data_IF_895276545893
#
_entry.id   IF_895276545893
#
_cell.length_a   1.000
_cell.length_b   1.000
_cell.length_c   1.000
_cell.angle_alpha   90.00
_cell.angle_beta   90.00
_cell.angle_gamma   90.00
#
_symmetry.space_group_name_H-M   'P 1'
#
loop_
_entity.id
_entity.type
_entity.pdbx_description
1 polymer ?
#
# COMPACT_ATOMS: atom_id res chain seq x y z
N UNK A 1 -11.24 -1.76 -9.64
CA UNK A 1 -10.44 -0.90 -8.43
C UNK A 1 -11.71 -0.94 -7.68
N UNK A 2 -11.32 -1.49 -6.30
CA UNK A 2 -12.18 -1.01 -5.31
C UNK A 2 -12.48 0.30 -4.77
N UNK A 3 -13.21 1.19 -4.84
CA UNK A 3 -13.14 2.44 -4.25
C UNK A 3 -13.44 2.56 -3.12
N UNK A 4 -13.57 3.77 -2.26
CA UNK A 4 -14.12 4.17 -0.75
C UNK A 4 -15.06 5.23 -1.56
N UNK A 5 -16.54 3.96 -1.37
CA UNK A 5 -17.27 5.18 -1.61
C UNK A 5 -18.28 6.29 -0.55
N UNK A 6 -17.61 5.95 1.07
CA UNK A 6 -18.39 6.50 2.09
C UNK A 6 -17.06 7.56 1.84
N UNK A 7 -18.21 8.91 1.77
CA UNK A 7 -17.34 10.10 2.18
C UNK A 7 -16.58 10.39 3.08
N UNK A 8 -17.07 9.95 4.61
CA UNK A 8 -15.85 10.11 5.68
C UNK A 8 -14.92 9.17 6.01
N UNK A 9 -14.91 8.25 5.12
CA UNK A 9 -13.76 7.02 5.14
C UNK A 9 -12.89 7.77 4.24
N UNK A 10 -13.27 8.20 3.12
CA UNK A 10 -12.80 8.81 1.79
C UNK A 10 -11.35 9.80 2.62
N UNK A 11 -11.95 10.72 3.26
CA UNK A 11 -11.40 12.27 4.26
C UNK A 11 -10.77 11.76 5.07
N UNK A 12 -10.81 10.53 5.71
CA UNK A 12 -9.81 10.02 6.38
C UNK A 12 -8.54 9.12 6.60
N UNK A 13 -8.42 9.28 5.11
CA UNK A 13 -7.33 8.84 4.54
C UNK A 13 -6.11 9.77 4.27
N UNK A 14 -6.51 11.33 4.41
CA UNK A 14 -5.75 11.97 3.45
C UNK A 14 -5.76 12.89 4.58
N UNK A 15 -4.48 13.47 4.70
CA UNK A 15 -4.31 14.85 5.88
C UNK A 15 -4.10 16.07 5.39
N UNK A 16 -4.42 17.37 5.31
CA UNK A 16 -4.16 18.64 4.82
C UNK A 16 -3.18 18.82 4.40
N UNK A 17 -2.89 19.21 3.42
CA UNK A 17 -1.42 19.64 2.75
C UNK A 17 -0.24 21.03 3.37
N UNK A 18 -0.46 21.07 4.57
CA UNK A 18 0.45 21.80 5.39
C UNK A 18 1.77 21.10 6.26
N UNK A 19 1.05 19.50 6.07
CA UNK A 19 2.39 18.49 6.81
C UNK A 19 3.76 19.07 6.27
N UNK A 20 4.66 19.28 6.19
CA UNK A 20 6.33 19.78 5.50
C UNK A 20 6.88 18.46 5.98
N UNK A 21 6.49 17.48 6.76
CA UNK A 21 7.12 16.48 7.17
C UNK A 21 7.88 15.74 5.95
N UNK A 22 7.17 15.64 4.94
CA UNK A 22 7.62 14.83 3.86
C UNK A 22 8.25 15.29 2.77
N UNK A 23 9.79 15.51 3.18
CA UNK A 23 10.65 15.77 1.74
C UNK A 23 10.60 15.24 0.85
N UNK A 24 10.44 14.38 0.37
CA UNK A 24 10.80 13.74 -0.97
C UNK A 24 8.94 13.83 -1.38
N UNK A 25 8.08 14.07 -0.95
CA UNK A 25 6.80 13.92 -1.18
C UNK A 25 6.93 15.50 -1.86
N UNK A 26 7.45 16.72 -1.16
CA UNK A 26 7.05 17.62 -1.06
C UNK A 26 8.18 18.19 -2.37
N UNK A 27 9.48 17.49 -2.76
CA UNK A 27 9.98 17.67 -3.79
C UNK A 27 9.49 16.63 -5.36
N UNK A 28 8.62 16.01 -4.88
CA UNK A 28 8.21 15.32 -6.02
C UNK A 28 6.87 15.66 -6.04
N UNK A 29 6.15 16.67 -5.56
CA UNK A 29 4.76 16.68 -5.36
C UNK A 29 4.43 18.24 -6.69
N UNK A 30 4.32 17.57 -7.59
CA UNK A 30 3.70 18.61 -8.81
C UNK A 30 2.45 18.98 -8.77
N UNK A 31 2.02 19.44 -7.49
CA UNK A 31 0.18 19.58 -7.37
C UNK A 31 -0.65 18.72 -6.98
N UNK A 32 -0.63 17.24 -8.03
CA UNK A 32 -1.31 16.16 -7.73
C UNK A 32 -1.21 15.21 -6.31
N UNK A 33 0.03 15.47 -5.99
CA UNK A 33 0.13 14.31 -4.61
C UNK A 33 -0.70 14.58 -3.43
N UNK A 34 -1.00 13.57 -2.78
CA UNK A 34 -2.08 13.34 -1.54
C UNK A 34 -1.17 13.12 -0.28
N UNK A 35 -1.33 13.84 0.85
CA UNK A 35 -0.37 13.55 2.17
C UNK A 35 -1.31 12.02 2.59
N UNK A 36 -0.61 11.03 3.04
CA UNK A 36 -1.70 9.94 3.63
C UNK A 36 -1.65 10.27 5.12
N UNK A 37 -2.98 9.81 5.82
CA UNK A 37 -3.34 9.98 7.55
C UNK A 37 -2.17 9.48 8.38
N UNK A 38 -1.80 9.77 9.44
CA UNK A 38 -1.33 8.93 10.10
C UNK A 38 -1.74 7.46 10.30
N UNK A 39 -2.61 6.86 10.40
CA UNK A 39 -3.56 6.09 10.78
C UNK A 39 -3.28 5.26 9.30
N UNK A 40 -2.84 5.40 7.64
CA UNK A 40 -3.27 4.83 6.86
C UNK A 40 -1.51 4.82 6.53
N UNK A 41 -0.49 5.61 7.13
CA UNK A 41 0.71 5.35 7.17
C UNK A 41 1.26 3.95 8.36
N UNK A 42 0.62 4.25 9.31
CA UNK A 42 0.49 2.97 10.71
C UNK A 42 -0.26 1.50 9.86
N UNK A 43 -0.97 1.72 9.40
CA UNK A 43 -1.18 0.60 8.89
C UNK A 43 -0.60 -0.05 7.59
N UNK A 44 0.04 0.95 6.39
CA UNK A 44 1.17 0.55 5.78
C UNK A 44 2.08 0.10 6.44
N UNK A 45 2.67 0.50 7.26
CA UNK A 45 4.12 -0.39 8.03
C UNK A 45 3.45 -1.36 8.63
N UNK A 46 2.75 -2.08 9.09
CA UNK A 46 2.23 -2.90 9.46
C UNK A 46 2.33 -4.08 8.33
N UNK A 47 1.50 -3.57 7.70
CA UNK A 47 1.40 -4.42 6.65
C UNK A 47 3.20 -4.76 5.54
N UNK A 48 3.56 -3.75 5.64
CA UNK A 48 5.39 -3.96 5.34
C UNK A 48 6.06 -5.24 6.23
N UNK A 49 5.95 -5.11 7.43
CA UNK A 49 6.15 -5.86 8.53
C UNK A 49 5.88 -6.97 8.28
N UNK A 50 5.08 -7.15 8.10
CA UNK A 50 4.18 -9.02 7.78
C UNK A 50 4.94 -9.03 6.97
N UNK A 51 4.90 -8.40 5.59
CA UNK A 51 4.95 -9.20 4.36
C UNK A 51 6.22 -9.18 4.20
N UNK A 52 7.60 -8.92 4.94
CA UNK A 52 8.82 -9.14 5.36
C UNK A 52 8.68 -10.23 6.16
N UNK A 53 8.32 -10.82 7.18
CA UNK A 53 8.41 -11.51 7.79
C UNK A 53 7.72 -12.95 7.14
N UNK A 54 7.26 -12.91 6.40
CA UNK A 54 6.68 -13.71 5.55
C UNK A 54 7.13 -14.13 4.59
N UNK A 55 8.49 -13.87 4.18
CA UNK A 55 9.31 -14.27 3.14
C UNK A 55 9.57 -15.97 3.57
N UNK A 56 9.72 -16.50 4.35
CA UNK A 56 10.16 -17.79 4.86
C UNK A 56 8.82 -18.74 5.31
N UNK A 57 7.28 -18.13 4.57
CA UNK A 57 5.91 -19.04 4.95
C UNK A 57 5.90 -19.84 3.47
N UNK A 58 6.12 -20.93 3.66
CA UNK A 58 6.39 -21.65 2.06
C UNK A 58 4.68 -22.48 2.02
N UNK A 59 3.70 -22.30 3.00
CA UNK A 59 2.60 -23.16 2.89
C UNK A 59 1.16 -22.42 3.20
N UNK A 60 1.12 -21.13 2.18
CA UNK A 60 0.05 -20.30 1.94
C UNK A 60 -0.57 -20.60 0.94
N UNK A 61 -1.85 -20.95 0.38
CA UNK A 61 -2.53 -21.37 -0.93
C UNK A 61 -2.54 -19.69 -1.37
N UNK A 62 -2.21 -19.27 -2.43
CA UNK A 62 -2.40 -17.84 -3.52
C UNK A 62 -3.68 -17.23 -2.72
N UNK A 63 -4.48 -18.15 -3.38
CA UNK A 63 -6.12 -17.33 -3.07
C UNK A 63 -6.06 -16.86 -1.70
N UNK A 64 -5.72 -17.24 -0.65
CA UNK A 64 -5.70 -17.21 1.01
C UNK A 64 -4.87 -16.03 1.26
N UNK A 65 -3.84 -15.74 0.73
CA UNK A 65 -2.75 -14.98 0.70
C UNK A 65 -3.07 -13.45 1.64
N UNK A 66 -3.98 -12.84 0.82
CA UNK A 66 -4.37 -11.33 1.30
C UNK A 66 -5.56 -11.36 2.33
N UNK A 67 -6.03 -12.35 2.65
CA UNK A 67 -6.60 -12.47 4.34
C UNK A 67 -6.08 -12.88 5.21
N UNK A 68 -4.91 -13.81 4.86
CA UNK A 68 -3.83 -14.22 5.91
C UNK A 68 -3.27 -12.60 6.53
N UNK A 69 -2.66 -11.70 5.49
CA UNK A 69 -2.22 -10.64 5.80
C UNK A 69 -2.86 -9.56 6.70
N UNK A 70 -3.83 -9.63 5.96
CA UNK A 70 -5.11 -8.74 6.26
C UNK A 70 -5.16 -8.81 7.79
N UNK A 71 -5.49 -10.29 8.05
CA UNK A 71 -6.21 -10.66 9.73
C UNK A 71 -5.25 -10.32 10.57
N UNK A 72 -3.64 -10.95 10.22
CA UNK A 72 -2.36 -10.12 11.01
C UNK A 72 -2.21 -9.39 11.41
N UNK A 73 -2.21 -7.94 9.83
CA UNK A 73 -2.37 -6.76 10.16
C UNK A 73 -3.32 -6.54 11.44
N UNK A 74 -4.74 -6.35 11.12
CA UNK A 74 -5.68 -6.28 12.10
C UNK A 74 -5.42 -6.58 13.50
N UNK A 75 -4.80 -7.94 14.29
CA UNK A 75 -4.36 -8.60 14.90
C UNK A 75 -3.22 -7.66 15.63
N UNK A 76 -2.15 -7.32 15.14
CA UNK A 76 -1.27 -6.11 15.64
C UNK A 76 -1.27 -4.81 15.55
N UNK A 77 -2.38 -4.08 15.09
CA UNK A 77 -2.90 -2.25 14.76
C UNK A 77 -3.39 -2.16 16.49
N UNK A 78 -3.34 -1.02 16.58
CA UNK A 78 -3.90 -0.57 17.99
C UNK A 78 -5.42 -0.30 18.02
N UNK A 79 -6.20 -0.28 18.19
CA UNK A 79 -7.26 -0.21 18.73
C UNK A 79 -7.67 1.43 18.53
N UNK A 80 -7.01 2.23 18.57
CA UNK A 80 -7.13 4.06 18.40
C UNK A 80 -7.10 4.65 17.05
N UNK A 81 -7.03 3.44 16.08
CA UNK A 81 -6.99 4.09 14.48
C UNK A 81 -7.99 4.39 14.34
N UNK A 82 -8.02 5.55 13.48
CA UNK A 82 -9.40 6.55 12.92
C UNK A 82 -10.05 6.75 13.91
N UNK A 83 -9.84 7.66 15.21
CA UNK A 83 -10.55 7.46 16.32
C UNK A 83 -11.41 8.45 16.41
N UNK A 84 -11.08 9.46 15.31
CA UNK A 84 -12.27 10.62 15.02
C UNK A 84 -13.45 10.03 13.96
N UNK A 85 -13.24 9.09 13.70
CA UNK A 85 -14.56 7.91 12.90
C UNK A 85 -15.35 7.53 14.01
N UNK A 86 -15.08 7.13 15.40
CA UNK A 86 -16.11 6.10 16.08
C UNK A 86 -17.13 6.08 15.47
N UNK A 87 -17.91 7.24 16.13
CA UNK A 87 -19.68 7.15 16.25
C UNK A 87 -19.43 7.24 14.73
N UNK A 88 -19.20 7.71 13.58
CA UNK A 88 -19.79 6.73 12.40
C UNK A 88 -19.14 4.96 11.87
N UNK A 89 -18.56 4.58 12.95
CA UNK A 89 -18.00 2.94 12.65
C UNK A 89 -19.08 2.85 13.58
N UNK A 90 -19.45 2.87 14.68
CA UNK A 90 -20.99 2.56 15.35
C UNK A 90 -21.95 2.66 14.86
N UNK A 91 -22.43 3.81 13.88
CA UNK A 91 -23.76 4.01 13.17
C UNK A 91 -23.61 3.45 11.91
N UNK A 92 -22.49 2.61 11.12
CA UNK A 92 -22.09 1.49 10.13
C UNK A 92 -22.13 0.50 10.69
N UNK A 93 -22.30 -0.28 12.11
CA UNK A 93 -21.89 -1.33 12.12
C UNK A 93 -22.88 -2.73 12.00
N UNK A 94 -23.61 -2.02 11.29
CA UNK A 94 -25.14 -2.83 11.44
C UNK A 94 -24.64 -4.15 10.01
N UNK A 95 -24.26 -5.26 10.68
CA UNK A 95 -23.86 -6.50 9.82
C UNK A 95 -22.28 -7.00 10.34
N UNK A 96 -21.74 -7.82 9.40
CA UNK A 96 -20.34 -8.44 9.35
C UNK A 96 -19.47 -7.57 8.58
N UNK A 97 -19.91 -6.66 8.28
CA UNK A 97 -18.56 -5.90 7.01
C UNK A 97 -19.21 -4.47 7.49
N UNK A 98 -18.33 -4.11 9.03
CA UNK A 98 -18.36 -2.89 9.26
C UNK A 98 -17.70 -1.72 8.22
N UNK A 99 -17.96 -0.36 7.94
CA UNK A 99 -16.87 0.57 7.27
C UNK A 99 -15.55 0.10 7.79
N UNK A 100 -15.42 0.21 8.97
CA UNK A 100 -13.68 -0.06 9.67
C UNK A 100 -13.29 -0.97 9.12
N UNK A 101 -13.96 -2.22 8.88
CA UNK A 101 -13.14 -3.20 8.17
C UNK A 101 -12.85 -3.56 6.93
N UNK A 102 -14.06 -2.51 6.14
CA UNK A 102 -13.70 -2.70 4.54
C UNK A 102 -12.53 -1.83 4.48
N UNK A 103 -12.46 -0.53 5.00
CA UNK A 103 -11.70 0.56 4.91
C UNK A 103 -10.47 -0.11 5.76
N UNK A 104 -10.20 -0.68 6.65
CA UNK A 104 -8.90 -1.39 6.29
C UNK A 104 -8.31 -2.71 5.78
N UNK A 105 -9.16 -3.15 5.36
CA UNK A 105 -9.26 -4.46 4.01
C UNK A 105 -8.58 -3.69 3.21
N UNK A 106 -9.28 -2.73 2.44
CA UNK A 106 -9.29 -2.01 1.24
C UNK A 106 -7.63 -1.14 1.17
N UNK A 107 -7.10 -0.77 2.35
CA UNK A 107 -5.74 -0.56 2.66
C UNK A 107 -4.78 -1.12 2.51
N UNK A 108 -4.82 -2.50 2.87
CA UNK A 108 -3.96 -3.55 3.17
C UNK A 108 -4.05 -4.24 1.62
N UNK A 109 -5.29 -4.28 1.42
CA UNK A 109 -4.84 -4.81 0.03
C UNK A 109 -4.75 -4.34 -1.23
N UNK A 110 -4.55 -2.38 -1.40
CA UNK A 110 -4.14 -1.86 -2.32
C UNK A 110 -2.83 -2.34 -2.00
N UNK A 111 -2.16 -1.74 -0.74
CA UNK A 111 -0.51 -1.83 -0.45
C UNK A 111 -0.35 -3.15 -0.59
N UNK A 112 -0.72 -4.32 -0.20
CA UNK A 112 -0.32 -5.49 -0.50
C UNK A 112 0.24 -5.78 -2.16
N UNK A 113 -1.23 -5.28 -3.03
CA UNK A 113 -1.15 -5.43 -4.51
C UNK A 113 0.19 -4.90 -4.82
N UNK A 114 0.40 -3.62 -4.93
CA UNK A 114 1.87 -2.33 -4.83
C UNK A 114 2.61 -3.30 -4.73
N UNK A 115 3.08 -4.03 -3.24
CA UNK A 115 4.14 -4.78 -2.71
C UNK A 115 4.58 -5.96 -3.81
N UNK A 116 3.32 -6.43 -4.06
CA UNK A 116 3.71 -7.93 -5.18
C UNK A 116 4.26 -7.75 -6.15
N UNK A 117 3.71 -6.43 -7.24
CA UNK A 117 4.22 -5.79 -8.03
C UNK A 117 5.48 -5.49 -8.24
N UNK A 118 5.95 -4.89 -7.21
CA UNK A 118 7.24 -4.18 -6.99
C UNK A 118 8.59 -5.24 -6.64
N UNK A 119 7.77 -6.52 -5.86
CA UNK A 119 9.03 -7.94 -5.46
C UNK A 119 8.78 -8.35 -6.87
N UNK A 120 7.80 -8.35 -7.76
CA UNK A 120 8.47 -9.30 -8.83
C UNK A 120 8.67 -8.74 -10.06
N UNK A 121 8.94 -7.00 -9.94
CA UNK A 121 9.59 -6.01 -10.84
C UNK A 121 11.56 -6.38 -10.31
N UNK A 122 11.49 -5.93 -8.94
CA UNK A 122 13.04 -6.62 -8.54
C UNK A 122 13.14 -8.05 -9.18
N UNK A 123 12.65 -9.05 -8.57
CA UNK A 123 13.23 -10.03 -9.57
C UNK A 123 13.48 -10.39 -10.52
N UNK A 124 12.86 -9.64 -11.26
CA UNK A 124 12.84 -10.03 -12.80
C UNK A 124 13.99 -8.75 -13.16
N UNK A 125 14.63 -7.92 -13.04
CA UNK A 125 15.47 -6.87 -13.06
C UNK A 125 17.09 -8.07 -12.56
N UNK A 126 16.76 -8.87 -11.18
CA UNK A 126 18.03 -9.23 -10.76
C UNK A 126 17.85 -10.78 -11.67
N UNK A 127 16.89 -11.18 -12.03
CA UNK A 127 16.91 -12.70 -13.33
C UNK A 127 17.62 -11.95 -14.67
N UNK A 128 17.10 -11.35 -14.95
CA UNK A 128 17.57 -10.72 -16.26
C UNK A 128 19.03 -10.29 -16.61
N UNK A 129 19.76 -10.00 -15.45
CA UNK A 129 20.92 -9.67 -15.41
C UNK A 129 21.47 -8.21 -16.67
N UNK A 130 22.69 -7.82 -16.94
CA UNK A 130 22.60 -6.71 -17.45
C UNK A 130 22.04 -6.83 -18.89
N UNK A 131 21.32 -6.03 -19.56
CA UNK A 131 21.11 -6.27 -21.27
C UNK A 131 21.67 -5.27 -21.81
N UNK A 132 22.67 -6.15 -22.16
CA UNK A 132 23.72 -5.88 -23.49
C UNK A 132 22.93 -4.99 -24.35
N UNK A 133 21.79 -5.46 -25.13
CA UNK A 133 21.08 -4.17 -25.81
C UNK A 133 20.84 -3.53 -25.29
N UNK A 134 20.36 -3.19 -24.01
CA UNK A 134 19.83 -1.93 -23.36
C UNK A 134 21.29 -0.94 -23.21
N UNK A 135 22.30 -1.72 -22.60
CA UNK A 135 23.86 -0.94 -22.54
C UNK A 135 24.46 -0.49 -23.87
N UNK A 136 24.13 -0.88 -24.75
CA UNK A 136 24.89 -0.73 -26.21
C UNK A 136 23.80 -0.17 -26.76
N UNK A 137 22.68 -0.02 -26.33
CA UNK A 137 21.61 1.09 -27.54
C UNK A 137 22.24 2.55 -28.17
N UNK A 138 22.97 3.40 -27.90
CA UNK A 138 23.83 4.24 -27.73
C UNK A 138 24.90 3.80 -28.99
N UNK A 139 25.59 2.75 -28.64
CA UNK A 139 27.14 2.22 -29.47
C UNK A 139 26.32 1.97 -30.63
N UNK A 140 25.04 1.15 -30.81
CA UNK A 140 24.35 0.18 -32.06
C UNK A 140 23.76 1.65 -33.02
N UNK A 141 22.64 2.61 -32.56
CA UNK A 141 22.39 3.99 -32.53
C UNK A 141 23.61 4.46 -33.16
N UNK A 142 25.33 4.84 -32.97
CA UNK A 142 25.91 5.80 -33.30
C UNK A 142 27.20 4.83 -34.46
N UNK A 143 26.99 3.44 -34.49
CA UNK A 143 27.83 2.99 -35.17
C UNK A 143 27.44 2.12 -36.26
N UNK A 144 26.15 3.25 -36.98
CA UNK A 144 25.73 3.04 -38.53
C UNK A 144 25.76 4.77 -38.92
N UNK A 145 25.68 5.60 -38.15
CA UNK A 145 25.45 7.19 -38.96
C UNK A 145 27.27 7.48 -38.74
#
# INVERSE_FOLDING_TARGET
MSKVQCVHCAHALVKPKTDHKYGLLNIKNNGGLCIPSNDVIQIVRQCEVILRSFVHIKHVKPNEWENVVVSKVMMNLPSTLFSHLNDHFIETCNGIDTHYYNLLKLICSQFIKLRRFHVVRLTNLALQGQCVRQKLTKTVLFQNQ
#
